data_IF_837956020137
#
_entry.id   IF_837956020137
#
_cell.length_a   1.000
_cell.length_b   1.000
_cell.length_c   1.000
_cell.angle_alpha   90.00
_cell.angle_beta   90.00
_cell.angle_gamma   90.00
#
_symmetry.space_group_name_H-M   'P 1'
#
loop_
_entity.id
_entity.type
_entity.pdbx_description
1 polymer ?
#
# COMPACT_ATOMS: atom_id res chain seq x y z
N UNK A 1 -27.52 6.61 14.17
CA UNK A 1 -25.60 5.63 14.77
C UNK A 1 -26.81 4.88 15.43
N UNK A 2 -26.21 3.45 14.41
CA UNK A 2 -26.98 1.95 15.07
C UNK A 2 -26.09 1.79 16.11
N UNK A 3 -26.50 1.13 16.66
CA UNK A 3 -25.66 0.58 18.01
C UNK A 3 -25.19 -0.61 17.27
N UNK A 4 -23.36 -1.17 17.46
CA UNK A 4 -23.25 -2.20 16.81
C UNK A 4 -23.95 -3.38 17.41
N UNK A 5 -24.26 -4.59 17.20
CA UNK A 5 -25.08 -5.56 17.98
C UNK A 5 -23.75 -6.16 19.04
N UNK A 6 -23.58 -6.46 20.33
CA UNK A 6 -22.87 -6.74 21.21
C UNK A 6 -22.23 -7.86 21.37
N UNK A 7 -22.99 -8.60 20.08
CA UNK A 7 -22.51 -10.21 19.61
C UNK A 7 -21.54 -9.55 18.91
N UNK A 8 -21.49 -8.70 17.90
CA UNK A 8 -20.58 -8.29 16.74
C UNK A 8 -19.42 -7.78 17.32
N UNK A 9 -19.75 -7.06 18.02
CA UNK A 9 -18.34 -6.29 18.91
C UNK A 9 -17.81 -6.93 19.98
N UNK A 10 -18.23 -8.34 20.60
CA UNK A 10 -17.66 -9.35 21.02
C UNK A 10 -17.13 -10.01 20.13
N UNK A 11 -17.75 -10.11 18.97
CA UNK A 11 -16.90 -11.36 17.85
C UNK A 11 -15.53 -10.67 16.90
N UNK A 12 -15.66 -9.13 17.21
CA UNK A 12 -14.31 -8.78 16.67
C UNK A 12 -13.34 -8.51 17.38
N UNK A 13 -13.48 -8.40 19.10
CA UNK A 13 -12.40 -8.81 20.02
C UNK A 13 -11.85 -9.99 20.17
N UNK A 14 -12.60 -10.89 19.90
CA UNK A 14 -12.09 -12.44 20.32
C UNK A 14 -11.16 -12.90 18.74
N UNK A 15 -12.00 -12.36 17.78
CA UNK A 15 -11.14 -12.75 16.50
C UNK A 15 -10.04 -11.74 16.59
N UNK A 16 -9.77 -10.94 16.88
CA UNK A 16 -8.77 -9.88 16.80
C UNK A 16 -7.88 -9.71 18.07
N UNK A 17 -7.81 -10.41 18.97
CA UNK A 17 -7.12 -10.34 20.11
C UNK A 17 -5.55 -10.67 20.05
N UNK A 18 -4.56 -10.09 19.73
CA UNK A 18 -3.27 -10.50 19.70
C UNK A 18 -2.46 -11.75 20.93
N UNK A 19 -3.36 -11.78 21.99
CA UNK A 19 -2.79 -12.86 22.73
C UNK A 19 -3.43 -14.46 22.35
N UNK A 20 -3.90 -14.61 21.41
CA UNK A 20 -4.35 -15.85 21.02
C UNK A 20 -3.17 -16.65 21.18
N UNK A 21 -3.26 -18.34 21.27
CA UNK A 21 -2.54 -18.93 20.59
C UNK A 21 -3.03 -20.02 19.85
N UNK A 22 -2.43 -20.68 19.10
CA UNK A 22 -2.61 -22.06 18.29
C UNK A 22 -3.68 -21.31 17.38
N UNK A 23 -4.49 -22.63 16.16
CA UNK A 23 -5.18 -22.11 15.02
C UNK A 23 -6.42 -22.66 15.51
N UNK A 24 -7.51 -21.84 15.46
CA UNK A 24 -8.58 -21.98 15.53
C UNK A 24 -9.77 -21.65 14.78
N UNK A 25 -10.99 -21.83 14.78
CA UNK A 25 -12.42 -21.34 13.95
C UNK A 25 -12.03 -19.83 13.62
N UNK A 26 -11.19 -19.11 14.62
CA UNK A 26 -11.59 -17.51 14.63
C UNK A 26 -10.49 -16.99 13.63
N UNK A 27 -9.49 -17.62 13.00
CA UNK A 27 -8.52 -17.43 12.33
C UNK A 27 -8.97 -17.52 10.93
N UNK A 28 -9.94 -18.62 10.60
CA UNK A 28 -10.50 -18.72 9.42
C UNK A 28 -11.51 -17.18 8.91
N UNK A 29 -12.33 -17.26 10.30
CA UNK A 29 -12.83 -15.84 10.19
C UNK A 29 -12.15 -14.53 10.12
N UNK A 30 -10.97 -14.08 10.41
CA UNK A 30 -10.06 -13.46 10.58
C UNK A 30 -9.64 -13.07 8.77
N UNK A 31 -9.40 -14.34 8.55
CA UNK A 31 -9.15 -14.36 6.70
C UNK A 31 -9.81 -14.14 6.18
N UNK A 32 -11.39 -14.04 6.06
CA UNK A 32 -12.55 -13.38 5.56
C UNK A 32 -12.45 -12.42 5.87
N UNK A 33 -12.17 -11.82 6.70
CA UNK A 33 -12.31 -10.59 7.29
C UNK A 33 -11.34 -9.58 6.11
N UNK A 34 -9.93 -9.87 6.15
CA UNK A 34 -8.53 -9.39 5.18
C UNK A 34 -9.23 -9.68 4.53
N UNK A 35 -9.44 -10.69 3.32
CA UNK A 35 -9.89 -11.01 2.04
C UNK A 35 -11.34 -10.48 1.56
N UNK A 36 -12.01 -9.98 2.47
CA UNK A 36 -13.57 -9.15 2.46
C UNK A 36 -13.23 -8.16 2.08
N UNK A 37 -12.27 -7.29 3.49
CA UNK A 37 -11.91 -5.51 3.06
C UNK A 37 -11.12 -5.39 1.98
N UNK A 38 -10.10 -6.40 1.56
CA UNK A 38 -9.20 -6.55 0.20
C UNK A 38 -10.37 -6.18 -0.93
N UNK A 39 -11.43 -6.98 -1.01
CA UNK A 39 -12.06 -7.27 -2.18
C UNK A 39 -13.26 -5.62 -2.27
N UNK A 40 -13.32 -5.32 -1.10
CA UNK A 40 -14.06 -3.67 -0.95
C UNK A 40 -12.89 -3.30 -1.68
N UNK A 41 -11.74 -2.74 -0.72
CA UNK A 41 -10.91 -1.61 -1.47
C UNK A 41 -11.09 -1.68 -2.63
N UNK A 42 -10.90 -3.19 -3.51
CA UNK A 42 -10.87 -3.09 -4.91
C UNK A 42 -11.93 -2.35 -5.85
N UNK A 43 -13.29 -2.57 -4.79
CA UNK A 43 -14.38 -2.40 -5.56
C UNK A 43 -14.68 -0.92 -5.62
N UNK A 44 -13.43 -0.35 -4.13
CA UNK A 44 -13.99 1.36 -4.03
C UNK A 44 -12.91 2.21 -5.00
N UNK A 45 -11.64 1.62 -5.10
CA UNK A 45 -10.80 1.71 -5.62
C UNK A 45 -11.32 1.75 -7.60
N UNK A 46 -12.33 0.74 -7.93
CA UNK A 46 -12.42 0.74 -8.87
C UNK A 46 -13.70 1.95 -9.32
N UNK A 47 -14.33 2.47 -8.47
CA UNK A 47 -15.20 3.59 -8.58
C UNK A 47 -14.87 4.89 -9.04
N UNK A 48 -14.30 4.71 -10.32
CA UNK A 48 -13.72 5.76 -10.71
C UNK A 48 -14.54 7.01 -10.61
N UNK A 49 -14.35 8.20 -10.17
CA UNK A 49 -14.92 9.44 -10.32
C UNK A 49 -14.30 10.24 -11.07
N UNK A 50 -14.59 10.98 -12.31
CA UNK A 50 -13.84 11.61 -13.24
C UNK A 50 -13.46 12.94 -12.87
N UNK A 51 -12.38 12.83 -12.52
CA UNK A 51 -12.11 14.30 -11.49
C UNK A 51 -11.00 14.34 -12.25
N UNK A 52 -10.07 14.87 -13.24
CA UNK A 52 -8.70 14.70 -13.86
C UNK A 52 -8.34 16.00 -13.81
N UNK A 53 -8.85 17.11 -13.76
CA UNK A 53 -8.63 18.14 -13.45
C UNK A 53 -8.32 18.57 -12.02
N UNK A 54 -9.10 17.95 -11.20
CA UNK A 54 -8.57 18.31 -9.61
C UNK A 54 -7.03 17.69 -9.35
N UNK A 55 -7.55 16.49 -9.50
CA UNK A 55 -6.18 15.26 -9.23
C UNK A 55 -4.47 15.75 -9.86
N UNK A 56 -5.13 16.49 -11.14
CA UNK A 56 -3.59 16.82 -11.68
C UNK A 56 -3.32 18.26 -10.79
N UNK A 57 -4.02 19.23 -10.49
CA UNK A 57 -4.32 20.67 -9.50
C UNK A 57 -3.41 19.93 -8.36
N UNK A 58 -4.04 19.00 -7.22
CA UNK A 58 -3.67 18.62 -6.53
C UNK A 58 -1.98 17.77 -6.49
N UNK A 59 -1.41 17.16 -7.50
CA UNK A 59 -0.62 16.76 -7.69
C UNK A 59 0.64 18.13 -7.62
N UNK A 60 0.27 19.03 -9.06
CA UNK A 60 1.14 20.02 -8.39
C UNK A 60 1.13 21.18 -7.43
N UNK A 61 0.13 21.16 -6.38
CA UNK A 61 0.06 21.97 -5.37
C UNK A 61 0.96 20.87 -4.38
N UNK A 62 0.84 19.45 -4.58
CA UNK A 62 2.27 18.85 -3.51
C UNK A 62 3.21 19.05 -4.15
N UNK A 63 3.99 19.08 -5.15
CA UNK A 63 4.81 19.67 -6.07
C UNK A 63 5.42 20.58 -5.20
N UNK A 64 4.95 21.71 -5.71
CA UNK A 64 4.93 23.17 -4.94
C UNK A 64 5.47 23.26 -3.85
N UNK A 65 4.83 22.49 -2.85
CA UNK A 65 5.16 22.44 -1.15
C UNK A 65 6.48 21.72 -1.10
N UNK A 66 6.69 20.46 -1.83
CA UNK A 66 7.81 20.04 -1.57
C UNK A 66 9.11 20.94 -2.28
N UNK A 67 9.19 21.72 -3.29
CA UNK A 67 9.66 22.91 -4.07
C UNK A 67 10.01 23.91 -2.63
N UNK A 68 9.28 24.28 -2.05
CA UNK A 68 9.76 25.27 -1.54
C UNK A 68 9.98 24.96 0.42
N UNK A 69 9.88 23.62 0.54
CA UNK A 69 10.49 22.91 1.66
C UNK A 69 12.05 22.64 1.36
N UNK A 70 12.16 22.57 -0.31
CA UNK A 70 13.69 22.25 -0.34
C UNK A 70 13.98 20.60 -0.43
N UNK A 71 12.52 19.59 -0.17
CA UNK A 71 12.67 18.46 -0.44
C UNK A 71 12.29 17.60 -2.01
N UNK A 72 12.00 18.31 -2.41
CA UNK A 72 11.13 17.97 -4.08
C UNK A 72 13.02 17.59 -4.89
N UNK A 73 13.30 16.22 -4.13
CA UNK A 73 14.87 15.05 -4.92
C UNK A 73 14.28 14.23 -5.33
N UNK A 74 12.77 14.14 -5.98
CA UNK A 74 12.64 13.34 -6.49
C UNK A 74 13.03 12.52 -8.23
N UNK A 75 12.97 13.95 -8.92
CA UNK A 75 13.58 13.92 -10.43
C UNK A 75 15.61 13.74 -10.17
N UNK A 76 15.83 14.51 -9.29
CA UNK A 76 17.11 14.30 -9.02
C UNK A 76 17.36 13.02 -8.72
N UNK A 77 17.23 12.11 -8.10
CA UNK A 77 16.84 10.79 -7.67
C UNK A 77 16.70 9.38 -8.61
N UNK A 78 15.79 10.24 -9.23
CA UNK A 78 14.99 8.88 -10.70
C UNK A 78 16.47 9.25 -11.66
N UNK A 79 16.72 9.76 -12.12
CA UNK A 79 18.04 10.43 -13.38
C UNK A 79 19.01 9.82 -12.70
N UNK A 80 19.37 9.82 -11.39
CA UNK A 80 20.93 9.13 -11.15
C UNK A 80 20.61 7.30 -11.06
N UNK A 81 19.29 7.10 -10.87
CA UNK A 81 18.98 5.56 -11.10
C UNK A 81 19.01 5.43 -12.48
N UNK A 82 18.15 6.38 -13.60
CA UNK A 82 18.33 5.65 -15.02
C UNK A 82 19.48 5.78 -15.33
N UNK A 83 20.36 6.60 -15.08
CA UNK A 83 22.13 6.39 -15.28
C UNK A 83 22.52 4.63 -15.26
N UNK A 84 22.00 3.93 -14.73
CA UNK A 84 21.86 2.65 -14.08
C UNK A 84 21.19 1.48 -14.99
N UNK A 85 20.96 1.07 -16.08
CA UNK A 85 20.02 0.28 -16.25
C UNK A 85 19.29 -1.25 -15.88
N UNK A 86 20.34 -1.49 -15.15
CA UNK A 86 20.10 -3.00 -14.73
C UNK A 86 19.77 -2.56 -13.04
N UNK A 87 19.62 -1.60 -12.19
CA UNK A 87 19.59 -0.94 -11.19
C UNK A 87 17.85 -0.69 -11.18
N UNK A 88 17.78 0.28 -12.49
CA UNK A 88 16.21 0.59 -12.76
C UNK A 88 15.38 -0.83 -12.57
N UNK A 89 15.85 -2.14 -13.84
CA UNK A 89 15.21 -2.90 -13.94
C UNK A 89 14.74 -4.06 -12.58
N UNK A 90 15.77 -4.13 -11.58
CA UNK A 90 15.92 -4.68 -10.67
C UNK A 90 14.46 -3.86 -9.33
N UNK A 91 14.66 -2.64 -9.16
CA UNK A 91 13.48 -2.25 -8.96
C UNK A 91 12.54 -2.04 -9.18
N UNK A 92 11.84 -2.15 -10.51
CA UNK A 92 11.21 -2.43 -11.10
C UNK A 92 10.21 -3.65 -10.63
N UNK A 93 11.21 -4.68 -10.78
CA UNK A 93 11.16 -6.33 -10.82
C UNK A 93 10.38 -6.31 -9.37
N UNK A 94 11.33 -5.49 -8.60
CA UNK A 94 10.97 -5.94 -6.82
C UNK A 94 9.64 -5.11 -6.38
N UNK A 95 9.46 -3.80 -7.02
CA UNK A 95 8.09 -3.28 -6.97
C UNK A 95 7.03 -4.19 -7.43
N UNK A 96 7.20 -4.75 -8.76
CA UNK A 96 5.73 -4.93 -9.50
C UNK A 96 5.80 -6.61 -8.92
N UNK A 97 6.74 -7.02 -8.41
CA UNK A 97 6.15 -8.76 -8.47
C UNK A 97 6.29 -9.00 -6.96
N UNK A 98 7.61 -8.36 -6.17
CA UNK A 98 7.78 -8.80 -4.77
C UNK A 98 6.99 -8.18 -3.92
N UNK A 99 6.58 -7.34 -3.66
CA UNK A 99 5.64 -6.45 -2.91
C UNK A 99 4.38 -7.44 -1.98
N UNK A 100 3.54 -7.82 -2.96
CA UNK A 100 2.24 -9.15 -2.62
C UNK A 100 2.76 -10.09 -1.74
N UNK A 101 3.88 -11.13 -2.65
CA UNK A 101 4.68 -12.31 -1.75
C UNK A 101 5.21 -11.99 -0.90
N UNK A 102 5.82 -10.80 -0.75
CA UNK A 102 6.81 -10.34 0.51
C UNK A 102 5.53 -10.45 1.85
N UNK A 103 4.49 -9.74 1.96
CA UNK A 103 3.37 -9.14 2.74
C UNK A 103 2.80 -10.83 3.01
N UNK A 104 2.77 -11.27 1.84
CA UNK A 104 1.79 -12.80 2.82
C UNK A 104 3.24 -13.93 3.25
N UNK A 105 4.29 -13.54 2.98
CA UNK A 105 5.85 -14.36 3.63
C UNK A 105 5.80 -13.98 5.05
N UNK A 106 5.92 -12.28 4.92
CA UNK A 106 5.96 -12.07 6.59
C UNK A 106 4.88 -12.40 7.35
N UNK A 107 3.47 -12.36 6.73
CA UNK A 107 2.22 -12.31 7.69
C UNK A 107 2.82 -13.67 7.82
N UNK A 108 2.90 -14.66 6.82
CA UNK A 108 2.74 -15.88 7.76
C UNK A 108 3.93 -16.21 8.51
N UNK A 109 5.39 -15.91 8.39
CA UNK A 109 6.09 -16.14 9.66
C UNK A 109 5.90 -15.27 10.68
N UNK A 110 4.83 -13.86 10.84
CA UNK A 110 4.59 -13.48 11.97
C UNK A 110 3.30 -14.24 13.31
N UNK A 111 2.46 -14.43 11.37
CA UNK A 111 1.76 -14.93 12.51
C UNK A 111 1.78 -16.86 12.86
N UNK A 112 2.73 -17.62 12.94
CA UNK A 112 3.30 -18.69 13.39
C UNK A 112 4.09 -18.13 14.09
N UNK A 113 4.91 -17.08 14.33
CA UNK A 113 6.14 -17.15 15.50
C UNK A 113 5.59 -16.40 16.39
N UNK A 114 5.27 -15.34 15.87
CA UNK A 114 4.58 -13.84 16.79
C UNK A 114 3.40 -13.24 16.71
N UNK A 115 2.73 -14.18 17.14
CA UNK A 115 0.59 -13.94 16.73
C UNK A 115 0.48 -12.68 17.09
N UNK A 116 1.30 -11.94 18.45
CA UNK A 116 0.94 -10.50 18.58
C UNK A 116 1.61 -9.57 17.65
N UNK A 117 2.47 -9.52 17.10
CA UNK A 117 2.98 -9.16 15.65
C UNK A 117 2.52 -8.97 14.93
N UNK A 118 1.61 -10.06 14.18
CA UNK A 118 0.79 -10.26 13.35
C UNK A 118 0.02 -9.50 12.74
N UNK A 119 -0.79 -9.70 14.45
CA UNK A 119 -2.10 -8.83 14.54
C UNK A 119 -2.29 -7.40 14.84
N UNK A 120 -1.18 -6.96 15.55
CA UNK A 120 -0.63 -5.65 14.99
C UNK A 120 -0.28 -5.06 13.85
N UNK A 121 0.04 -5.81 13.15
CA UNK A 121 0.41 -5.34 12.00
C UNK A 121 -0.43 -5.69 10.52
N UNK A 122 -1.13 -6.35 11.00
CA UNK A 122 -2.86 -7.16 10.43
C UNK A 122 -3.56 -5.29 10.17
N UNK A 123 -3.82 -5.37 11.51
CA UNK A 123 -4.92 -4.33 12.04
C UNK A 123 -4.15 -2.86 11.41
N UNK A 124 -2.44 -2.34 11.54
CA UNK A 124 -2.10 -1.50 11.13
C UNK A 124 -2.06 -1.15 9.34
N UNK A 125 -2.06 -2.42 8.62
CA UNK A 125 -2.10 -2.42 7.04
C UNK A 125 -3.28 -2.39 6.81
N UNK A 126 -4.62 -2.85 7.76
CA UNK A 126 -6.06 -2.76 6.80
C UNK A 126 -6.48 -1.34 7.49
N UNK A 127 -5.98 -0.59 8.51
CA UNK A 127 -6.61 0.79 8.80
C UNK A 127 -5.70 1.75 7.89
N UNK A 128 -4.77 1.48 8.09
CA UNK A 128 -3.75 2.43 6.31
C UNK A 128 -4.64 2.23 5.53
N UNK A 129 -4.89 1.20 4.93
CA UNK A 129 -5.66 0.97 3.39
C UNK A 129 -7.52 1.22 3.67
N UNK A 130 -7.95 1.60 4.61
CA UNK A 130 -8.82 2.30 4.98
C UNK A 130 -9.24 3.82 4.78
N UNK A 131 -7.71 3.90 5.06
CA UNK A 131 -7.81 5.57 5.33
C UNK A 131 -7.45 6.10 4.08
N UNK A 132 -6.41 5.31 3.26
CA UNK A 132 -5.80 5.79 1.88
C UNK A 132 -7.16 5.93 0.84
N UNK A 133 -7.93 4.96 0.73
CA UNK A 133 -9.10 4.67 0.62
C UNK A 133 -10.31 6.31 0.49
N UNK A 134 -10.22 6.65 1.52
CA UNK A 134 -11.10 7.90 2.00
C UNK A 134 -10.18 8.66 1.17
N UNK A 135 -9.09 9.14 1.43
CA UNK A 135 -7.84 10.16 0.76
C UNK A 135 -8.29 10.07 -0.72
N UNK A 136 -7.92 8.82 -1.49
CA UNK A 136 -8.09 8.59 -2.61
C UNK A 136 -9.59 9.51 -3.19
N UNK A 137 -10.53 8.98 -2.54
CA UNK A 137 -12.00 9.70 -2.85
C UNK A 137 -11.93 11.34 -2.74
N UNK A 138 -11.06 11.37 -1.49
CA UNK A 138 -11.60 13.10 -0.90
C UNK A 138 -10.89 13.93 -1.33
N UNK A 139 -9.64 13.62 -1.74
CA UNK A 139 -8.35 14.51 -2.23
C UNK A 139 -7.21 13.20 -3.78
N UNK A 140 -8.15 13.65 -4.78
CA UNK A 140 -7.50 12.45 -5.62
C UNK A 140 -6.47 13.56 -6.13
N UNK A 141 -5.12 12.47 -6.55
CA UNK A 141 -3.61 13.41 -6.71
C UNK A 141 -3.25 12.62 -7.86
N UNK A 142 -3.12 13.38 -8.91
CA UNK A 142 -2.36 12.84 -10.21
C UNK A 142 -1.04 11.70 -10.21
N UNK A 143 -0.88 10.91 -10.37
CA UNK A 143 0.82 10.05 -10.14
C UNK A 143 1.69 11.06 -11.16
N UNK A 144 3.26 10.92 -10.46
CA UNK A 144 4.25 12.14 -11.59
C UNK A 144 3.98 11.84 -13.04
N UNK A 145 3.91 10.27 -13.33
CA UNK A 145 3.89 10.38 -15.04
C UNK A 145 3.09 11.44 -15.68
N UNK A 146 2.44 11.78 -15.12
CA UNK A 146 1.15 12.62 -15.77
C UNK A 146 1.54 13.75 -15.38
N UNK A 147 2.57 14.01 -15.33
CA UNK A 147 3.25 15.44 -15.06
C UNK A 147 5.00 16.05 -15.90
N UNK A 148 4.65 15.82 -17.11
CA UNK A 148 6.00 15.71 -17.54
C UNK A 148 7.05 16.75 -17.52
N UNK A 149 6.18 17.93 -17.14
CA UNK A 149 7.07 19.14 -17.07
C UNK A 149 8.25 19.48 -15.73
N UNK A 150 8.02 18.22 -14.94
CA UNK A 150 9.14 17.64 -13.89
C UNK A 150 10.25 17.07 -14.39
N UNK A 151 9.91 16.05 -15.31
CA UNK A 151 11.11 15.49 -16.29
C UNK A 151 10.82 14.24 -15.41
N UNK A 152 9.64 13.88 -14.88
CA UNK A 152 9.16 12.53 -14.47
C UNK A 152 9.48 11.17 -15.76
N UNK A 153 9.97 10.07 -15.49
CA UNK A 153 10.07 9.00 -16.61
C UNK A 153 9.11 7.89 -16.09
N UNK A 154 8.63 7.63 -16.82
CA UNK A 154 7.16 6.14 -16.26
C UNK A 154 8.26 4.71 -16.51
N UNK A 155 9.21 4.73 -15.80
CA UNK A 155 10.05 3.13 -16.03
C UNK A 155 9.48 1.87 -15.88
N UNK A 156 8.35 1.87 -15.51
CA UNK A 156 7.23 0.61 -16.22
C UNK A 156 6.74 0.37 -17.37
N UNK A 157 6.93 1.46 -18.24
CA UNK A 157 6.55 1.26 -19.43
C UNK A 157 7.62 1.39 -20.10
N UNK A 158 8.73 2.07 -19.66
CA UNK A 158 10.18 2.11 -20.90
C UNK A 158 11.02 0.44 -20.53
N UNK A 159 10.85 -0.14 -19.32
CA UNK A 159 11.71 -1.10 -19.09
C UNK A 159 10.81 -2.29 -19.88
N UNK A 160 9.50 -2.49 -19.07
CA UNK A 160 8.93 -3.61 -18.97
C UNK A 160 7.41 -3.83 -19.83
N UNK A 161 7.34 -2.40 -20.03
CA UNK A 161 6.07 -2.82 -20.99
C UNK A 161 4.62 -3.19 -19.79
N UNK A 162 5.00 -3.10 -18.48
CA UNK A 162 4.04 -3.82 -17.52
C UNK A 162 3.08 -2.59 -17.02
N UNK A 163 3.43 -1.05 -17.28
CA UNK A 163 2.14 -0.26 -17.19
C UNK A 163 1.13 -0.34 -17.83
N UNK A 164 1.01 -1.16 -18.96
CA UNK A 164 -0.45 -0.91 -19.59
C UNK A 164 -0.93 -2.59 -19.34
N UNK A 165 -0.51 -3.61 -18.69
CA UNK A 165 -0.97 -4.75 -17.57
C UNK A 165 -1.38 -4.19 -15.91
N UNK A 166 -0.51 -3.22 -15.76
CA UNK A 166 -1.15 -2.83 -14.42
C UNK A 166 -2.29 -1.88 -14.45
N UNK A 167 -2.27 -1.40 -15.56
CA UNK A 167 -3.51 -0.85 -15.86
C UNK A 167 -5.07 -1.70 -16.68
N UNK A 168 -4.64 -2.76 -17.27
CA UNK A 168 -5.44 -3.43 -18.49
C UNK A 168 -6.75 -4.51 -17.38
N UNK A 169 -6.06 -4.23 -15.83
CA UNK A 169 -7.24 -4.74 -14.69
C UNK A 169 -8.34 -3.40 -14.40
N UNK A 170 -8.92 -3.00 -16.10
CA UNK A 170 -9.28 -1.44 -16.22
C UNK A 170 -10.52 -1.37 -14.84
N UNK A 171 -11.40 -2.49 -14.50
CA UNK A 171 -12.53 -2.45 -13.26
C UNK A 171 -12.06 -2.38 -12.13
N UNK A 172 -10.77 -2.08 -11.77
CA UNK A 172 -10.30 -2.20 -10.39
C UNK A 172 -9.20 -0.98 -9.82
N UNK A 173 -8.92 -0.14 -10.86
CA UNK A 173 -7.43 0.69 -10.93
C UNK A 173 -7.98 1.90 -10.89
N UNK A 174 -7.93 2.93 -9.87
CA UNK A 174 -8.31 4.16 -9.70
C UNK A 174 -7.28 4.94 -10.09
N UNK A 175 -6.56 5.47 -11.50
CA UNK A 175 -5.45 6.15 -12.15
C UNK A 175 -5.10 6.98 -11.45
N UNK A 176 -5.99 7.96 -10.42
CA UNK A 176 -5.76 9.16 -9.05
C UNK A 176 -5.48 8.84 -7.88
N UNK A 177 -5.13 7.39 -7.54
CA UNK A 177 -4.88 7.37 -6.12
C UNK A 177 -3.67 6.82 -6.10
N UNK A 178 -2.59 8.56 -6.38
CA UNK A 178 -1.54 8.15 -6.37
C UNK A 178 -1.00 8.23 -4.42
N UNK A 179 -1.89 9.02 -3.67
CA UNK A 179 -1.22 9.49 -2.38
C UNK A 179 -2.41 9.11 -1.60
N UNK A 180 -1.81 8.38 -0.31
CA UNK A 180 -0.73 8.03 0.10
C UNK A 180 -0.32 6.60 -0.49
N UNK A 181 0.60 6.53 -0.75
CA UNK A 181 2.16 5.09 -1.22
C UNK A 181 1.48 4.61 -0.58
N UNK A 182 0.58 3.07 -0.58
CA UNK A 182 0.28 2.12 0.02
C UNK A 182 1.36 0.85 -0.15
N UNK A 183 2.23 0.50 -1.11
CA UNK A 183 3.51 -0.09 -1.38
C UNK A 183 4.69 0.32 -0.03
N UNK A 184 4.47 1.55 -0.18
CA UNK A 184 5.70 2.57 0.48
C UNK A 184 5.51 1.93 2.32
N UNK A 185 4.10 2.60 2.68
CA UNK A 185 3.36 2.10 3.70
C UNK A 185 3.58 1.12 4.15
N UNK A 186 3.28 -0.06 3.23
CA UNK A 186 3.42 -1.35 3.81
C UNK A 186 4.66 -2.01 4.26
N UNK A 187 5.32 -1.88 3.16
CA UNK A 187 6.63 -1.99 3.33
C UNK A 187 7.73 -1.64 4.72
N UNK A 188 6.89 -0.26 5.22
CA UNK A 188 7.40 -0.08 6.64
C UNK A 188 7.11 -0.38 7.99
N UNK A 189 5.50 -0.68 7.23
CA UNK A 189 4.84 -1.51 8.61
C UNK A 189 5.19 -3.01 8.64
N UNK A 190 5.77 -3.83 7.21
CA UNK A 190 6.24 -4.81 7.92
C UNK A 190 7.70 -4.88 8.29
N UNK A 191 8.53 -3.72 7.72
CA UNK A 191 9.88 -3.74 8.62
C UNK A 191 9.69 -3.38 10.04
N UNK A 192 9.35 -2.75 10.81
CA UNK A 192 9.06 -2.50 11.79
C UNK A 192 7.54 -3.38 12.57
N UNK A 193 7.50 -4.59 11.76
CA UNK A 193 6.46 -5.60 12.53
C UNK A 193 8.00 -7.02 12.70
N UNK A 194 8.60 -6.83 11.36
CA UNK A 194 9.83 -7.30 11.73
C UNK A 194 11.03 -7.35 12.61
N UNK A 195 10.76 -5.68 12.91
CA UNK A 195 12.11 -5.58 13.53
C UNK A 195 12.21 -5.61 15.15
N UNK A 196 10.63 -5.30 15.40
CA UNK A 196 10.39 -5.53 17.21
C UNK A 196 10.22 -6.73 17.35
N UNK A 197 10.19 -7.83 16.01
CA UNK A 197 9.69 -9.18 16.96
C UNK A 197 10.45 -9.92 16.33
N UNK A 198 11.97 -9.34 16.34
CA UNK A 198 13.38 -10.41 15.86
C UNK A 198 14.74 -9.60 16.67
N UNK A 199 15.02 -11.09 17.54
CA UNK A 199 16.33 -10.23 17.89
C UNK A 199 17.41 -10.47 17.11
N UNK A 200 17.76 -11.00 16.31
CA UNK A 200 18.69 -11.12 14.84
C UNK A 200 18.88 -10.14 14.21
N UNK A 201 19.99 -9.53 15.02
CA UNK A 201 20.75 -8.35 14.09
C UNK A 201 20.97 -8.04 12.46
N UNK A 202 20.86 -9.40 11.99
CA UNK A 202 20.41 -9.38 10.12
C UNK A 202 18.97 -8.75 9.75
N UNK A 203 18.44 -9.02 10.73
CA UNK A 203 17.22 -8.79 10.65
C UNK A 203 16.66 -7.97 11.42
N UNK A 204 17.18 -6.64 12.04
CA UNK A 204 16.97 -5.68 12.41
C UNK A 204 17.63 -4.29 11.95
#
# INVERSE_FOLDING_TARGET
>A
MSRVPRRLARYLFYSTNPERSGVTRWDVTELLIVVFAFLCYFLVRGAVVDRTADAIHHARWIIDLQINLGVFVEPAFQRWVLDYDLLGRALNFIYFWLDFPLIAVVGMVLFWKRRRAYTLTRDAMLISGGMALVLYWAYPVAPPRFLPEWGFVDTLEVYDNLSYQAQSMQPFVNPFAAVPSLHVGWSLLLAAGVFVSTRNLILR
#
